data_IF_749773329204
#
_entry.id   IF_749773329204
#
_cell.length_a   1.000
_cell.length_b   1.000
_cell.length_c   1.000
_cell.angle_alpha   90.00
_cell.angle_beta   90.00
_cell.angle_gamma   90.00
#
_symmetry.space_group_name_H-M   'P 1'
#
loop_
_entity.id
_entity.type
_entity.pdbx_description
1 polymer ?
#
# COMPACT_ATOMS: atom_id res chain seq x y z
N UNK A 1 3.36 6.71 103.37
CA UNK A 1 4.18 6.19 102.20
C UNK A 1 3.56 5.75 101.13
N UNK A 2 2.61 6.27 100.51
CA UNK A 2 2.32 5.36 99.31
C UNK A 2 1.59 6.17 98.06
N UNK A 3 1.35 7.68 97.98
CA UNK A 3 0.43 9.09 97.74
C UNK A 3 1.56 9.42 96.61
N UNK A 4 3.16 9.39 96.47
CA UNK A 4 4.04 10.07 96.52
C UNK A 4 4.81 9.42 95.52
N UNK A 5 4.62 8.36 95.25
CA UNK A 5 5.13 7.10 94.57
C UNK A 5 5.38 7.13 93.08
N UNK A 6 3.16 7.18 93.37
CA UNK A 6 2.25 6.83 91.88
C UNK A 6 2.79 7.87 91.23
N UNK A 7 2.76 8.94 91.49
CA UNK A 7 2.74 10.83 90.71
C UNK A 7 4.36 10.93 90.22
N UNK A 8 5.54 10.54 90.63
CA UNK A 8 6.26 10.56 89.65
C UNK A 8 6.42 9.37 88.19
N UNK A 9 6.46 7.71 88.60
CA UNK A 9 5.83 6.94 87.84
C UNK A 9 5.26 7.12 86.83
N UNK A 10 3.76 7.71 87.04
CA UNK A 10 3.36 8.21 86.02
C UNK A 10 3.76 9.90 85.53
N UNK A 11 4.38 10.65 85.92
CA UNK A 11 5.28 12.13 84.52
C UNK A 11 6.28 10.81 83.76
N UNK A 12 6.96 10.27 84.50
CA UNK A 12 7.92 9.65 83.62
C UNK A 12 7.58 8.11 82.45
N UNK A 13 6.45 7.96 83.02
CA UNK A 13 5.82 7.00 81.59
C UNK A 13 4.74 7.59 80.98
N UNK A 14 4.25 9.27 80.94
CA UNK A 14 3.77 10.14 80.30
C UNK A 14 4.84 10.94 79.20
N UNK A 15 6.28 10.77 79.76
CA UNK A 15 7.40 11.51 79.21
C UNK A 15 7.64 10.66 77.98
N UNK A 16 8.07 9.42 78.67
CA UNK A 16 8.54 8.35 77.81
C UNK A 16 7.55 8.10 76.31
N UNK A 17 6.31 8.35 76.52
CA UNK A 17 4.88 8.12 75.69
C UNK A 17 5.25 9.24 74.58
N UNK A 18 5.72 9.96 75.26
CA UNK A 18 5.57 11.13 74.56
C UNK A 18 6.77 11.35 73.63
N UNK A 19 8.18 10.92 73.96
CA UNK A 19 9.25 11.02 73.68
C UNK A 19 9.34 10.23 72.34
N UNK A 20 8.68 8.54 72.84
CA UNK A 20 8.37 7.74 71.77
C UNK A 20 7.32 7.88 70.61
N UNK A 21 6.71 8.93 71.01
CA UNK A 21 5.58 9.64 69.86
C UNK A 21 6.45 10.70 69.28
N UNK A 22 7.17 11.20 69.73
CA UNK A 22 8.16 12.35 69.02
C UNK A 22 8.74 11.28 67.75
N UNK A 23 9.41 10.46 68.32
CA UNK A 23 10.54 9.46 67.73
C UNK A 23 9.74 8.74 66.35
N UNK A 24 8.39 8.16 66.52
CA UNK A 24 7.56 7.76 65.31
C UNK A 24 7.19 8.95 64.68
N UNK A 25 6.57 9.64 64.48
CA UNK A 25 6.26 11.15 64.17
C UNK A 25 7.75 11.42 62.84
N UNK A 26 8.90 11.74 64.14
CA UNK A 26 9.99 12.07 63.14
C UNK A 26 10.33 10.79 62.08
N UNK A 27 9.84 9.19 62.49
CA UNK A 27 10.41 8.27 61.69
C UNK A 27 9.72 8.97 60.46
N UNK A 28 7.93 8.81 60.55
CA UNK A 28 6.96 9.02 59.55
C UNK A 28 7.24 10.06 58.50
N UNK A 29 7.83 11.15 59.27
CA UNK A 29 7.87 12.84 58.48
C UNK A 29 9.23 12.11 57.21
N UNK A 30 10.42 10.95 57.90
CA UNK A 30 11.43 11.01 57.00
C UNK A 30 11.07 9.85 55.84
N UNK A 31 10.70 9.28 56.34
CA UNK A 31 9.87 8.20 55.95
C UNK A 31 8.90 8.86 54.08
N UNK A 32 8.28 9.52 54.78
CA UNK A 32 7.30 10.57 53.86
C UNK A 32 8.42 11.34 52.96
N UNK A 33 9.10 12.15 53.34
CA UNK A 33 10.36 13.06 52.51
C UNK A 33 10.98 11.54 51.52
N UNK A 34 11.61 10.58 52.06
CA UNK A 34 12.08 9.95 51.31
C UNK A 34 11.07 9.31 49.95
N UNK A 35 9.71 9.05 50.69
CA UNK A 35 8.86 8.43 49.34
C UNK A 35 8.84 9.75 48.33
N UNK A 36 8.48 11.14 48.76
CA UNK A 36 8.45 11.93 47.86
C UNK A 36 9.38 12.62 47.07
N UNK A 37 10.77 11.97 47.83
CA UNK A 37 12.07 11.87 46.79
C UNK A 37 12.14 11.05 45.97
N UNK A 38 12.00 10.08 46.01
CA UNK A 38 11.76 8.76 45.22
C UNK A 38 10.71 8.66 43.73
N UNK A 39 9.42 9.42 44.13
CA UNK A 39 8.47 9.72 43.64
C UNK A 39 8.80 11.12 42.39
N UNK A 40 9.66 12.14 43.02
CA UNK A 40 10.18 13.03 41.73
C UNK A 40 10.78 11.99 41.23
N UNK A 41 12.41 11.38 41.90
CA UNK A 41 13.33 10.67 40.19
C UNK A 41 12.53 10.09 39.68
N UNK A 42 11.22 9.03 39.88
CA UNK A 42 10.62 8.27 39.26
C UNK A 42 10.15 9.00 38.21
N UNK A 43 9.44 10.26 38.39
CA UNK A 43 8.79 11.22 37.61
C UNK A 43 9.64 12.01 36.90
N UNK A 44 10.45 12.05 37.24
CA UNK A 44 11.70 12.96 36.49
C UNK A 44 12.53 11.53 35.10
N UNK A 45 12.81 10.53 35.50
CA UNK A 45 13.15 9.28 34.85
C UNK A 45 11.95 8.90 33.83
N UNK A 46 11.00 9.01 34.19
CA UNK A 46 9.62 9.02 33.43
C UNK A 46 9.75 9.78 32.20
N UNK A 47 10.03 11.50 32.58
CA UNK A 47 10.24 12.34 31.32
C UNK A 47 10.92 12.24 30.89
N UNK A 48 12.05 12.14 31.31
CA UNK A 48 13.19 11.85 30.25
C UNK A 48 13.07 10.80 29.43
N UNK A 49 12.55 9.13 29.94
CA UNK A 49 12.00 7.99 29.07
C UNK A 49 11.10 8.61 27.86
N UNK A 50 9.96 9.47 28.25
CA UNK A 50 9.39 10.23 27.46
C UNK A 50 9.59 10.87 26.14
N UNK A 51 10.43 11.54 26.61
CA UNK A 51 11.57 12.45 26.02
C UNK A 51 12.71 11.84 24.96
N UNK A 52 12.75 10.77 25.27
CA UNK A 52 14.09 9.41 24.55
C UNK A 52 12.99 8.81 23.40
N UNK A 53 11.80 8.52 24.09
CA UNK A 53 10.64 7.77 23.25
C UNK A 53 10.24 8.94 22.37
N UNK A 54 10.07 10.50 22.67
CA UNK A 54 9.57 11.19 21.77
C UNK A 54 10.52 12.03 20.70
N UNK A 55 11.81 12.18 21.18
CA UNK A 55 13.25 11.92 20.49
C UNK A 55 13.51 11.00 19.38
N UNK A 56 12.95 9.85 19.76
CA UNK A 56 13.13 8.51 18.94
C UNK A 56 12.11 8.27 18.16
N UNK A 57 11.40 8.44 18.25
CA UNK A 57 10.55 9.27 17.86
C UNK A 57 10.15 10.18 16.35
N UNK A 58 10.95 10.91 17.09
CA UNK A 58 11.10 12.74 16.06
C UNK A 58 12.07 12.47 15.89
N UNK A 59 12.74 11.05 15.63
CA UNK A 59 14.01 10.72 14.55
C UNK A 59 12.97 10.42 13.53
N UNK A 60 12.05 11.47 13.12
CA UNK A 60 11.62 11.10 11.29
C UNK A 60 12.29 9.81 10.76
N UNK A 61 11.90 8.83 10.66
CA UNK A 61 11.77 8.07 9.45
C UNK A 61 11.90 8.91 8.32
N UNK A 62 12.87 9.67 7.82
CA UNK A 62 12.76 10.61 6.50
C UNK A 62 12.26 9.58 5.27
N UNK A 63 11.10 9.72 5.07
CA UNK A 63 10.11 9.70 3.44
C UNK A 63 11.08 8.66 2.61
N UNK A 64 11.22 7.54 2.37
CA UNK A 64 12.58 6.73 1.69
C UNK A 64 12.38 7.73 0.27
N UNK A 65 11.89 8.59 -0.25
CA UNK A 65 11.87 9.09 -1.68
C UNK A 65 12.98 10.34 -1.45
N UNK A 66 12.59 11.12 -0.41
CA UNK A 66 13.45 12.20 0.51
C UNK A 66 15.02 11.69 0.82
N UNK A 67 14.92 10.35 1.39
CA UNK A 67 16.13 9.77 1.44
C UNK A 67 17.21 9.81 0.18
N UNK A 68 16.30 8.99 -0.51
CA UNK A 68 16.85 8.80 -1.71
C UNK A 68 17.25 9.79 -2.52
N UNK A 69 16.25 10.83 -3.10
CA UNK A 69 16.21 12.29 -3.37
C UNK A 69 17.91 13.16 -2.86
N UNK A 70 17.84 12.75 -1.32
CA UNK A 70 19.08 13.48 -0.64
C UNK A 70 20.30 12.67 -0.95
N UNK A 71 20.41 11.37 -1.08
CA UNK A 71 21.59 10.48 -1.57
C UNK A 71 21.81 11.07 -2.67
N UNK A 72 20.87 11.11 -3.77
CA UNK A 72 21.64 11.48 -5.22
C UNK A 72 21.49 12.77 -5.64
N UNK A 73 21.92 14.16 -4.83
CA UNK A 73 21.98 15.28 -4.74
C UNK A 73 20.30 15.45 -5.84
N UNK A 74 19.10 15.10 -5.56
CA UNK A 74 18.16 15.32 -6.49
C UNK A 74 17.10 16.19 -5.63
N UNK A 75 16.70 17.40 -6.34
CA UNK A 75 16.21 18.21 -5.40
C UNK A 75 14.34 17.57 -5.52
N UNK A 76 13.57 17.82 -4.61
CA UNK A 76 11.87 17.51 -4.18
C UNK A 76 11.06 17.75 -5.42
N UNK A 77 12.30 19.19 -5.81
CA UNK A 77 11.06 19.73 -6.98
C UNK A 77 10.38 19.20 -8.39
N UNK A 78 11.62 18.26 -8.42
CA UNK A 78 11.88 16.93 -9.79
C UNK A 78 11.50 15.97 -9.80
N UNK A 79 10.51 15.66 -8.77
CA UNK A 79 9.58 14.42 -8.75
C UNK A 79 7.84 15.45 -9.06
N UNK A 80 6.92 14.76 -9.78
CA UNK A 80 5.78 15.15 -10.13
C UNK A 80 5.27 14.40 -9.10
N UNK A 81 3.94 15.83 -8.64
CA UNK A 81 2.89 15.40 -7.17
C UNK A 81 2.23 14.81 -7.23
N UNK A 82 1.96 14.22 -8.78
CA UNK A 82 1.09 13.07 -8.63
C UNK A 82 1.63 11.49 -8.46
N UNK A 83 2.71 11.51 -8.88
CA UNK A 83 3.76 10.13 -8.57
C UNK A 83 4.39 10.65 -7.03
N UNK A 84 4.20 11.05 -5.96
CA UNK A 84 4.36 11.10 -4.62
C UNK A 84 2.77 10.95 -4.27
N UNK A 85 1.97 10.86 -4.93
CA UNK A 85 0.56 10.97 -4.16
C UNK A 85 0.23 9.43 -4.83
N UNK A 86 1.12 8.90 -5.97
CA UNK A 86 0.94 7.31 -6.54
C UNK A 86 1.59 6.75 -4.82
N UNK A 87 3.03 6.92 -4.71
CA UNK A 87 3.53 6.58 -3.48
C UNK A 87 2.80 6.53 -1.81
N UNK A 88 2.29 6.93 -1.95
CA UNK A 88 1.67 7.62 -0.52
C UNK A 88 0.47 6.44 -0.31
N UNK A 89 -0.02 6.30 -1.82
CA UNK A 89 -1.61 5.22 -1.51
C UNK A 89 -1.04 3.83 -1.74
N UNK A 90 0.22 3.98 -2.18
CA UNK A 90 0.60 2.42 -3.10
C UNK A 90 2.50 2.73 -2.75
N UNK A 91 2.93 1.91 -1.73
CA UNK A 91 3.83 2.12 -1.19
C UNK A 91 5.18 1.18 -2.06
N UNK A 92 3.97 -0.04 -2.80
CA UNK A 92 5.06 -1.02 -3.35
C UNK A 92 5.49 -0.43 -4.19
N UNK A 93 5.25 0.99 -5.12
CA UNK A 93 6.28 2.26 -6.23
C UNK A 93 7.06 3.10 -5.65
N UNK A 94 7.46 2.32 -4.65
CA UNK A 94 8.95 3.38 -3.76
C UNK A 94 10.24 3.35 -4.82
N UNK A 95 10.21 2.30 -5.54
CA UNK A 95 11.89 2.49 -6.26
C UNK A 95 11.28 2.90 -7.43
N UNK A 96 10.09 2.70 -8.19
CA UNK A 96 9.43 3.37 -9.34
C UNK A 96 9.64 5.06 -9.63
N UNK A 97 9.03 5.48 -7.78
CA UNK A 97 9.13 7.15 -7.73
C UNK A 97 10.60 7.47 -7.49
N UNK A 98 11.18 6.74 -6.38
CA UNK A 98 12.58 7.16 -6.16
C UNK A 98 13.43 7.71 -7.03
N UNK A 99 13.42 6.61 -8.10
CA UNK A 99 14.21 6.70 -9.54
C UNK A 99 14.18 7.54 -10.75
N UNK A 100 12.64 8.14 -10.10
CA UNK A 100 11.89 9.03 -11.72
C UNK A 100 12.94 9.63 -12.18
N UNK A 101 13.11 10.66 -11.71
CA UNK A 101 14.07 12.06 -11.91
C UNK A 101 15.33 11.61 -12.87
N UNK A 102 15.81 10.75 -12.22
CA UNK A 102 17.16 9.71 -12.65
C UNK A 102 16.90 8.96 -14.49
N UNK A 103 15.32 8.42 -14.09
CA UNK A 103 15.19 7.43 -15.54
C UNK A 103 14.15 7.67 -16.53
N UNK A 104 13.49 8.80 -16.24
CA UNK A 104 12.26 9.08 -16.74
C UNK A 104 12.00 9.75 -18.32
N UNK A 105 13.89 9.42 -18.63
CA UNK A 105 14.12 9.86 -20.29
C UNK A 105 14.48 8.40 -20.47
N UNK A 106 14.94 6.93 -20.05
CA UNK A 106 15.31 6.15 -20.54
C UNK A 106 14.19 4.96 -20.87
N UNK A 107 14.31 4.44 -22.11
CA UNK A 107 13.67 3.42 -22.54
C UNK A 107 14.23 1.58 -23.05
N UNK A 108 14.43 1.59 -21.80
CA UNK A 108 15.22 0.12 -21.45
C UNK A 108 14.26 -0.96 -22.41
N UNK A 109 15.24 -2.13 -23.28
CA UNK A 109 14.77 -3.15 -23.72
C UNK A 109 13.41 -3.99 -22.70
N UNK A 110 12.36 -4.34 -23.49
CA UNK A 110 11.74 -5.18 -22.91
C UNK A 110 11.52 -6.57 -23.04
N UNK A 111 12.65 -7.43 -22.17
CA UNK A 111 12.56 -8.90 -22.10
C UNK A 111 11.32 -9.15 -21.40
N UNK A 112 10.38 -10.14 -22.18
CA UNK A 112 9.70 -11.47 -21.60
C UNK A 112 9.24 -12.24 -22.42
N UNK A 113 10.60 -12.46 -22.52
CA UNK A 113 10.96 -14.25 -23.16
C UNK A 113 10.62 -15.25 -22.37
N UNK A 114 10.62 -14.87 -20.91
CA UNK A 114 9.83 -16.00 -19.91
C UNK A 114 8.58 -16.70 -20.18
N UNK A 115 7.69 -15.46 -20.95
CA UNK A 115 6.34 -15.57 -20.37
C UNK A 115 5.88 -15.67 -22.02
N UNK A 116 6.49 -16.33 -23.28
CA UNK A 116 6.09 -16.63 -24.13
C UNK A 116 5.53 -17.92 -24.37
N UNK A 117 5.58 -18.94 -23.45
CA UNK A 117 4.51 -20.19 -22.71
C UNK A 117 4.26 -20.31 -21.71
N UNK A 118 3.91 -19.07 -21.17
CA UNK A 118 3.16 -18.65 -19.91
C UNK A 118 1.72 -19.85 -19.57
N UNK A 119 2.22 -20.38 -19.02
CA UNK A 119 0.67 -21.74 -18.41
C UNK A 119 -0.52 -20.85 -17.68
N UNK A 120 -0.54 -19.44 -17.20
CA UNK A 120 -1.48 -18.75 -16.89
C UNK A 120 -1.25 -17.37 -17.29
N UNK A 121 -2.13 -16.44 -16.94
CA UNK A 121 -2.17 -15.10 -17.68
C UNK A 121 -1.55 -14.29 -16.54
N UNK A 122 0.09 -13.72 -17.15
CA UNK A 122 1.49 -13.04 -16.64
C UNK A 122 0.28 -12.07 -15.62
N UNK A 123 0.88 -11.62 -14.28
CA UNK A 123 0.60 -10.64 -14.18
C UNK A 123 2.25 -9.23 -14.27
N UNK A 124 1.57 -8.15 -15.02
CA UNK A 124 2.70 -7.22 -15.60
C UNK A 124 2.08 -5.86 -14.51
N UNK A 125 3.36 -5.10 -14.06
CA UNK A 125 2.49 -3.65 -12.95
C UNK A 125 3.30 -2.79 -14.29
N UNK A 126 1.85 -1.78 -13.93
CA UNK A 126 1.68 -0.66 -15.48
C UNK A 126 3.34 0.07 -14.24
N UNK A 127 3.77 0.16 -13.47
CA UNK A 127 4.71 0.82 -13.07
C UNK A 127 6.09 -0.18 -13.07
N UNK A 128 6.33 -1.24 -13.70
CA UNK A 128 7.47 -1.51 -13.61
C UNK A 128 8.15 -0.69 -14.84
N UNK A 129 9.72 -0.55 -14.21
CA UNK A 129 10.40 0.85 -14.72
C UNK A 129 10.33 0.38 -16.66
N UNK A 130 10.39 -0.59 -16.67
CA UNK A 130 11.15 -0.90 -18.38
C UNK A 130 10.05 -0.50 -19.22
N UNK A 131 8.92 -0.12 -18.88
CA UNK A 131 7.70 1.06 -19.34
C UNK A 131 6.87 1.96 -18.33
N UNK A 132 7.42 1.99 -17.46
CA UNK A 132 6.41 2.40 -16.33
C UNK A 132 6.98 4.32 -16.66
N UNK A 133 7.81 4.40 -16.87
CA UNK A 133 7.75 6.38 -17.65
C UNK A 133 7.38 6.18 -18.80
N UNK A 134 6.99 5.57 -19.42
CA UNK A 134 6.33 5.77 -20.76
C UNK A 134 5.32 6.76 -20.88
N UNK A 135 5.50 7.66 -21.59
CA UNK A 135 4.04 8.11 -21.58
C UNK A 135 2.89 7.41 -22.60
N UNK A 136 1.47 7.97 -21.47
CA UNK A 136 0.22 7.46 -22.23
C UNK A 136 -0.99 8.54 -21.40
N UNK A 137 -1.84 8.78 -22.55
CA UNK A 137 -2.77 9.26 -22.16
C UNK A 137 -2.60 10.53 -20.84
N UNK A 138 -1.22 11.60 -21.71
CA UNK A 138 -1.35 12.49 -20.81
C UNK A 138 -0.12 12.67 -19.48
N UNK A 139 0.27 11.40 -19.17
CA UNK A 139 0.81 10.86 -18.00
C UNK A 139 2.10 10.15 -18.54
N UNK A 140 2.49 9.48 -17.22
CA UNK A 140 3.46 8.13 -16.88
C UNK A 140 2.26 7.25 -17.26
N UNK A 141 2.87 5.59 -17.53
CA UNK A 141 2.16 4.57 -17.39
C UNK A 141 2.12 4.17 -16.18
N UNK A 142 2.93 4.78 -15.00
CA UNK A 142 2.61 4.11 -13.77
C UNK A 142 1.64 4.81 -13.36
N UNK A 143 1.24 6.31 -13.82
CA UNK A 143 0.06 6.52 -13.01
C UNK A 143 -1.58 6.23 -14.27
N UNK A 144 -1.44 6.21 -15.66
CA UNK A 144 -1.98 5.83 -16.72
C UNK A 144 -2.27 4.58 -17.03
N UNK A 145 -1.49 3.85 -16.87
CA UNK A 145 -1.23 2.59 -17.97
C UNK A 145 -2.49 1.40 -17.15
N UNK A 146 -2.96 1.31 -16.66
CA UNK A 146 -3.54 0.07 -16.58
C UNK A 146 -4.75 -0.67 -17.50
N UNK A 147 -4.82 -0.03 -18.53
CA UNK A 147 -5.70 -0.41 -19.45
C UNK A 147 -4.50 -1.17 -20.50
N UNK A 148 -3.65 -0.85 -21.16
CA UNK A 148 -2.65 -0.89 -22.16
C UNK A 148 -1.81 -2.50 -21.11
N UNK A 149 -1.14 -2.34 -19.88
CA UNK A 149 -0.86 -3.34 -19.36
C UNK A 149 -1.94 -4.39 -18.80
N UNK A 150 -3.63 -4.09 -18.98
CA UNK A 150 -4.17 -5.48 -18.50
C UNK A 150 -3.99 -5.79 -19.67
N UNK A 151 -4.36 -5.57 -20.83
CA UNK A 151 -4.70 -6.22 -22.17
C UNK A 151 -3.57 -7.04 -22.61
N UNK A 152 -2.26 -5.90 -22.13
CA UNK A 152 -0.83 -6.95 -22.55
C UNK A 152 -0.51 -8.48 -21.75
N UNK A 153 -1.26 -8.40 -20.55
CA UNK A 153 -1.28 -9.68 -19.63
C UNK A 153 -2.07 -10.34 -20.55
N UNK A 154 -3.45 -10.07 -21.04
CA UNK A 154 -4.59 -11.09 -21.58
C UNK A 154 -3.55 -11.61 -23.23
N UNK A 155 -3.05 -10.32 -23.90
CA UNK A 155 -2.59 -10.95 -25.21
C UNK A 155 -1.17 -11.85 -25.12
N UNK A 156 -0.97 -11.31 -24.00
CA UNK A 156 0.33 -12.63 -24.34
C UNK A 156 0.23 -14.13 -23.99
N UNK A 157 -0.85 -14.07 -22.87
CA UNK A 157 -1.83 -15.41 -22.47
C UNK A 157 -1.78 -16.42 -23.52
N UNK A 158 -2.96 -15.21 -24.03
CA UNK A 158 -3.92 -15.99 -25.41
C UNK A 158 -3.23 -16.38 -26.58
N UNK A 159 -2.02 -15.57 -26.98
CA UNK A 159 -1.02 -15.60 -28.25
C UNK A 159 -0.04 -16.27 -28.62
N UNK A 160 0.92 -16.15 -26.96
CA UNK A 160 2.15 -16.13 -26.59
C UNK A 160 3.21 -14.93 -27.14
N UNK A 161 2.18 -13.93 -27.69
CA UNK A 161 3.07 -13.04 -28.26
C UNK A 161 3.68 -12.30 -27.29
N UNK A 162 5.26 -12.03 -26.80
CA UNK A 162 5.60 -11.16 -25.94
C UNK A 162 6.11 -9.95 -26.80
N UNK A 163 5.85 -9.96 -27.63
CA UNK A 163 5.95 -8.69 -28.68
C UNK A 163 4.61 -7.35 -28.23
N UNK A 164 3.90 -8.00 -27.66
CA UNK A 164 2.54 -7.24 -26.93
C UNK A 164 2.63 -6.95 -25.79
N UNK A 165 4.01 -6.45 -25.63
CA UNK A 165 4.10 -5.70 -24.14
C UNK A 165 3.33 -4.64 -23.64
N UNK A 166 3.53 -3.99 -22.38
CA UNK A 166 2.42 -2.68 -21.93
C UNK A 166 3.04 -1.90 -22.85
N UNK A 167 3.74 -1.03 -23.06
CA UNK A 167 4.75 -0.30 -23.56
C UNK A 167 4.07 -0.45 -25.25
N UNK A 168 4.37 -1.07 -26.00
CA UNK A 168 3.53 -1.40 -27.32
C UNK A 168 1.81 -1.49 -27.70
N UNK A 169 1.45 -1.56 -26.29
CA UNK A 169 0.14 -1.78 -26.27
C UNK A 169 -0.53 -0.54 -25.58
N UNK A 170 0.34 0.59 -25.02
CA UNK A 170 0.24 1.71 -24.67
C UNK A 170 0.35 2.96 -26.05
N UNK A 171 1.26 2.66 -26.87
CA UNK A 171 1.62 2.99 -28.48
C UNK A 171 0.74 2.68 -29.06
N UNK A 172 0.06 1.39 -29.76
CA UNK A 172 -0.93 1.10 -30.23
C UNK A 172 -2.39 1.59 -29.99
N UNK A 173 -2.58 2.05 -28.73
CA UNK A 173 -3.71 2.46 -27.85
C UNK A 173 -3.57 4.09 -28.36
N UNK A 174 -2.92 4.45 -28.44
CA UNK A 174 -2.67 5.71 -28.64
C UNK A 174 -2.82 6.57 -30.02
N UNK A 175 -2.22 5.48 -30.62
CA UNK A 175 -1.87 5.73 -32.23
C UNK A 175 -3.51 5.59 -32.68
N UNK A 176 -4.58 4.82 -32.28
CA UNK A 176 -5.86 4.11 -32.82
C UNK A 176 -6.52 5.12 -32.32
N UNK A 177 -6.52 5.72 -31.06
CA UNK A 177 -7.48 6.71 -30.85
C UNK A 177 -8.21 6.47 -29.24
N UNK A 178 -7.61 4.88 -28.74
CA UNK A 178 -7.55 4.94 -27.65
C UNK A 178 -7.14 5.57 -26.13
N UNK A 179 -6.68 6.25 -26.48
CA UNK A 179 -5.37 6.81 -25.35
C UNK A 179 -6.58 8.25 -25.52
N UNK A 180 -7.22 8.87 -24.07
CA UNK A 180 -8.02 10.05 -23.38
C UNK A 180 -6.75 10.46 -22.63
N UNK A 181 -6.66 11.43 -22.66
CA UNK A 181 -5.68 12.49 -22.05
C UNK A 181 -6.73 12.90 -20.34
N UNK A 182 -5.70 12.72 -19.27
CA UNK A 182 -6.32 13.21 -18.20
C UNK A 182 -7.25 11.61 -17.87
N UNK A 183 -7.78 10.82 -18.50
CA UNK A 183 -8.66 9.85 -18.03
C UNK A 183 -8.41 8.26 -18.62
N UNK A 184 -7.19 8.25 -19.21
CA UNK A 184 -6.77 6.71 -19.01
C UNK A 184 -7.28 6.18 -20.37
N UNK A 185 -7.35 4.75 -20.21
CA UNK A 185 -8.20 4.26 -21.16
C UNK A 185 -9.19 4.11 -21.74
N UNK A 186 -9.51 4.59 -23.51
CA UNK A 186 -11.00 4.09 -23.92
C UNK A 186 -11.44 2.45 -23.81
N UNK A 187 -12.87 2.41 -23.12
CA UNK A 187 -13.40 1.29 -23.47
C UNK A 187 -13.46 0.48 -24.39
N UNK A 188 -13.64 1.21 -25.73
CA UNK A 188 -13.09 0.64 -27.29
C UNK A 188 -11.78 -0.18 -27.23
N UNK A 189 -10.76 0.04 -26.34
CA UNK A 189 -9.35 -0.74 -26.25
C UNK A 189 -9.69 -1.98 -26.15
N UNK A 190 -11.02 -2.86 -25.02
CA UNK A 190 -10.75 -3.73 -24.67
C UNK A 190 -12.11 -4.29 -25.37
N UNK A 191 -12.64 -4.02 -26.65
CA UNK A 191 -13.42 -4.02 -27.29
C UNK A 191 -12.75 -4.73 -29.21
N UNK A 192 -12.91 -3.14 -29.43
CA UNK A 192 -12.16 -3.29 -30.84
C UNK A 192 -10.59 -3.28 -31.55
N UNK A 193 -10.00 -2.56 -30.16
CA UNK A 193 -8.56 -2.53 -30.47
C UNK A 193 -8.02 -3.97 -30.41
N UNK A 194 -8.77 -4.63 -28.82
CA UNK A 194 -8.26 -6.50 -28.59
C UNK A 194 -8.75 -7.13 -30.14
N UNK A 195 -9.64 -6.76 -30.46
CA UNK A 195 -9.62 -7.65 -32.11
C UNK A 195 -8.67 -7.05 -32.54
N UNK A 196 -8.03 -5.63 -33.08
CA UNK A 196 -7.33 -5.42 -33.99
C UNK A 196 -6.12 -6.10 -33.90
N UNK A 197 -5.78 -6.54 -32.46
CA UNK A 197 -4.17 -6.81 -32.09
C UNK A 197 -4.84 -8.63 -31.89
N UNK A 198 -5.38 -9.13 -32.88
CA UNK A 198 -5.45 -10.31 -32.75
C UNK A 198 -5.96 -11.37 -31.65
N UNK A 199 -7.01 -10.75 -31.16
CA UNK A 199 -8.10 -11.51 -29.73
C UNK A 199 -9.06 -11.23 -29.93
N UNK A 200 -10.63 -12.32 -30.01
CA UNK A 200 -11.35 -12.65 -29.74
C UNK A 200 -11.87 -11.77 -28.46
N UNK A 201 -12.85 -10.68 -28.50
CA UNK A 201 -13.61 -10.28 -27.44
C UNK A 201 -14.81 -9.80 -27.45
N UNK A 202 -15.32 -10.31 -26.19
CA UNK A 202 -16.86 -9.51 -26.22
C UNK A 202 -16.95 -9.11 -24.91
N UNK A 203 -17.93 -7.80 -24.71
CA UNK A 203 -18.53 -7.14 -23.51
C UNK A 203 -19.71 -8.36 -23.48
N UNK A 204 -19.59 -8.75 -21.50
CA UNK A 204 -20.42 -9.64 -21.52
C UNK A 204 -21.48 -8.62 -19.76
N UNK A 205 -22.47 -8.75 -19.62
CA UNK A 205 -23.45 -8.75 -18.25
C UNK A 205 -22.04 -8.48 -16.97
N UNK A 206 -22.37 -7.74 -16.24
CA UNK A 206 -21.79 -8.06 -14.99
C UNK A 206 -22.70 -9.27 -14.22
N UNK A 207 -22.86 -10.19 -14.35
CA UNK A 207 -23.24 -11.27 -13.98
C UNK A 207 -22.23 -12.54 -13.05
N UNK A 208 -22.53 -13.03 -12.03
CA UNK A 208 -21.67 -13.76 -11.38
C UNK A 208 -21.46 -15.23 -12.09
N UNK A 209 -22.53 -15.79 -12.54
CA UNK A 209 -22.43 -16.82 -12.98
C UNK A 209 -21.86 -17.02 -14.42
N UNK A 210 -21.83 -15.46 -15.44
CA UNK A 210 -20.90 -15.42 -16.58
C UNK A 210 -19.69 -15.39 -16.46
N UNK A 211 -19.07 -14.80 -15.28
CA UNK A 211 -18.07 -14.24 -14.99
C UNK A 211 -17.68 -15.64 -14.63
N UNK A 212 -18.06 -16.63 -13.50
CA UNK A 212 -17.69 -18.15 -13.39
C UNK A 212 -17.00 -19.25 -14.48
N UNK A 213 -18.52 -19.18 -15.27
CA UNK A 213 -18.40 -19.93 -16.24
C UNK A 213 -17.24 -19.66 -16.95
N UNK A 214 -16.77 -18.81 -17.63
CA UNK A 214 -15.56 -18.02 -18.57
C UNK A 214 -14.75 -18.25 -18.00
N UNK A 215 -14.37 -17.99 -16.57
CA UNK A 215 -12.88 -18.39 -16.00
C UNK A 215 -13.01 -19.83 -16.13
N UNK A 216 -13.95 -20.48 -15.68
CA UNK A 216 -13.56 -22.04 -15.55
C UNK A 216 -13.41 -22.47 -16.93
N UNK A 217 -13.71 -21.94 -18.39
CA UNK A 217 -13.50 -22.58 -19.43
C UNK A 217 -12.29 -21.51 -19.79
N UNK A 218 -11.47 -21.35 -18.87
CA UNK A 218 -10.64 -20.34 -19.09
C UNK A 218 -9.97 -19.51 -19.98
N UNK A 219 -11.11 -18.86 -20.00
CA UNK A 219 -10.89 -17.33 -21.01
C UNK A 219 -10.97 -15.78 -19.52
N UNK A 220 -9.86 -15.58 -20.18
CA UNK A 220 -9.79 -14.20 -19.09
C UNK A 220 -10.61 -13.45 -18.95
N UNK A 221 -10.73 -12.59 -18.17
CA UNK A 221 -11.90 -11.29 -18.23
C UNK A 221 -10.42 -9.74 -17.50
N UNK A 222 -10.81 -8.64 -18.53
CA UNK A 222 -10.96 -7.44 -18.21
C UNK A 222 -11.95 -7.08 -17.91
N UNK A 223 -12.17 -6.28 -16.56
CA UNK A 223 -13.06 -5.60 -15.26
C UNK A 223 -12.02 -4.46 -15.35
N UNK A 224 -13.46 -3.22 -15.56
CA UNK A 224 -13.30 -2.05 -15.71
C UNK A 224 -13.91 -2.03 -14.16
N UNK A 225 -13.39 -1.66 -12.89
CA UNK A 225 -13.37 -1.36 -11.51
C UNK A 225 -14.12 0.28 -11.17
N UNK A 226 -14.75 0.73 -10.37
CA UNK A 226 -15.12 1.78 -10.27
C UNK A 226 -14.57 1.68 -8.48
N UNK A 227 -15.30 3.20 -7.88
CA UNK A 227 -14.51 3.83 -6.79
C UNK A 227 -14.76 2.62 -5.72
N UNK A 228 -13.56 2.05 -5.18
CA UNK A 228 -14.12 0.80 -4.15
C UNK A 228 -12.01 0.42 -3.47
N UNK A 229 -12.05 -0.79 -3.41
CA UNK A 229 -10.76 -1.49 -2.76
C UNK A 229 -10.18 -1.25 -3.43
N UNK A 230 -10.08 -1.02 -4.87
CA UNK A 230 -8.81 -1.30 -6.01
C UNK A 230 -8.50 0.40 -6.63
N UNK A 231 -9.76 1.06 -6.67
CA UNK A 231 -9.29 2.48 -7.06
C UNK A 231 -10.38 3.77 -6.49
N UNK A 232 -10.13 4.57 -6.35
CA UNK A 232 -10.99 5.43 -5.72
C UNK A 232 -11.75 6.34 -7.48
N UNK A 233 -11.19 5.62 -8.17
CA UNK A 233 -11.78 6.63 -9.66
C UNK A 233 -12.28 5.08 -10.71
N UNK A 234 -11.53 5.29 -12.09
CA UNK A 234 -11.84 4.06 -12.82
C UNK A 234 -10.30 2.96 -12.64
N UNK A 235 -10.42 2.11 -12.74
CA UNK A 235 -9.55 1.23 -12.79
C UNK A 235 -9.47 -0.04 -13.58
N UNK A 236 -8.63 -0.66 -14.64
CA UNK A 236 -8.65 -2.25 -14.81
C UNK A 236 -7.95 -3.35 -14.67
N UNK A 237 -8.26 -4.19 -14.24
CA UNK A 237 -7.75 -5.28 -13.61
C UNK A 237 -8.22 -6.57 -14.37
N UNK A 238 -7.46 -7.76 -14.48
CA UNK A 238 -7.72 -8.81 -15.11
C UNK A 238 -8.11 -9.81 -14.35
N UNK A 239 -9.32 -10.53 -13.96
CA UNK A 239 -9.80 -11.73 -13.74
C UNK A 239 -8.96 -12.90 -14.43
N UNK A 240 -8.44 -13.82 -13.54
CA UNK A 240 -7.21 -14.47 -14.43
C UNK A 240 -7.75 -16.13 -13.96
N UNK A 241 -8.68 -16.48 -13.10
CA UNK A 241 -9.31 -17.60 -12.89
C UNK A 241 -10.27 -17.58 -12.05
N UNK A 242 -10.40 -18.99 -10.84
CA UNK A 242 -10.84 -19.52 -9.78
C UNK A 242 -10.08 -20.18 -8.89
N UNK A 243 -10.10 -19.86 -7.75
CA UNK A 243 -9.44 -20.74 -6.99
C UNK A 243 -10.40 -21.05 -5.50
N UNK A 244 -10.52 -21.62 -5.38
CA UNK A 244 -11.65 -22.48 -4.18
C UNK A 244 -12.88 -21.32 -4.09
N UNK A 245 -13.43 -21.45 -5.49
CA UNK A 245 -14.50 -20.74 -5.53
C UNK A 245 -14.24 -19.50 -5.11
N UNK A 246 -13.05 -18.56 -5.37
CA UNK A 246 -12.66 -17.30 -5.10
C UNK A 246 -11.94 -16.69 -6.23
N UNK A 247 -12.07 -15.52 -6.49
CA UNK A 247 -11.44 -14.89 -7.96
C UNK A 247 -9.87 -14.86 -7.23
N UNK A 248 -8.94 -15.58 -8.83
CA UNK A 248 -7.58 -14.81 -9.27
C UNK A 248 -7.63 -13.54 -10.33
N UNK A 249 -7.36 -12.71 -9.46
CA UNK A 249 -7.03 -11.52 -10.11
C UNK A 249 -5.35 -11.13 -10.49
N UNK A 250 -5.05 -10.68 -11.63
CA UNK A 250 -4.13 -9.59 -11.81
C UNK A 250 -3.94 -8.30 -11.62
N UNK A 251 -3.98 -7.41 -10.85
CA UNK A 251 -4.08 -6.31 -10.34
C UNK A 251 -2.68 -5.32 -10.82
N UNK A 252 -2.98 -4.53 -12.40
CA UNK A 252 -1.38 -3.78 -12.54
C UNK A 252 -0.80 -2.89 -12.13
N UNK A 253 -1.89 -2.37 -11.05
CA UNK A 253 -1.60 -1.43 -9.71
C UNK A 253 -0.98 -1.86 -8.45
N UNK A 254 -1.75 -3.16 -8.53
CA UNK A 254 -1.19 -3.77 -6.99
C UNK A 254 -0.49 -5.32 -6.89
N UNK A 255 0.76 -5.83 -6.41
CA UNK A 255 0.70 -6.96 -6.11
C UNK A 255 0.29 -7.79 -5.32
N UNK A 256 -0.32 -6.58 -4.35
CA UNK A 256 -1.03 -7.17 -2.97
C UNK A 256 -2.53 -7.41 -3.36
N UNK A 257 -3.19 -7.21 -4.21
CA UNK A 257 -4.22 -7.21 -4.49
C UNK A 257 -4.30 -8.64 -5.24
N UNK A 258 -2.93 -9.22 -6.24
CA UNK A 258 -2.73 -9.86 -7.20
C UNK A 258 -2.20 -11.19 -6.31
N UNK A 259 -1.61 -11.51 -5.22
CA UNK A 259 -1.33 -12.14 -4.46
C UNK A 259 -2.38 -12.95 -3.65
N UNK A 260 -3.40 -12.54 -3.76
CA UNK A 260 -4.38 -12.81 -2.34
C UNK A 260 -5.82 -13.02 -3.51
N UNK A 261 -6.61 -14.22 -3.25
CA UNK A 261 -7.94 -14.21 -3.63
C UNK A 261 -9.38 -13.66 -3.04
N UNK A 262 -10.34 -13.25 -4.15
CA UNK A 262 -10.92 -12.38 -3.31
C UNK A 262 -12.36 -13.18 -3.69
N UNK A 263 -13.66 -12.19 -2.71
CA UNK A 263 -15.02 -12.82 -2.83
C UNK A 263 -15.47 -12.50 -4.35
N UNK A 264 -16.27 -13.17 -5.36
CA UNK A 264 -16.68 -12.91 -6.31
C UNK A 264 -17.56 -11.65 -6.31
N UNK A 265 -18.86 -11.74 -5.51
CA UNK A 265 -19.43 -10.81 -5.06
C UNK A 265 -19.10 -9.26 -5.01
N UNK A 266 -18.20 -9.47 -4.19
CA UNK A 266 -16.57 -8.13 -3.45
C UNK A 266 -16.48 -7.57 -4.90
N UNK A 267 -16.03 -8.44 -5.77
CA UNK A 267 -15.37 -8.11 -6.50
C UNK A 267 -16.54 -6.82 -7.78
N UNK A 268 -17.86 -7.99 -7.97
CA UNK A 268 -18.93 -7.62 -8.70
C UNK A 268 -19.16 -6.34 -8.51
N UNK A 269 -19.83 -6.10 -7.24
CA UNK A 269 -20.44 -4.77 -6.51
C UNK A 269 -19.61 -3.84 -7.25
N UNK A 270 -18.18 -3.63 -7.10
CA UNK A 270 -17.43 -2.71 -7.99
C UNK A 270 -16.91 -2.56 -9.27
N UNK A 271 -17.71 -3.57 -10.35
CA UNK A 271 -17.58 -3.69 -11.55
C UNK A 271 -18.40 -2.60 -12.03
N UNK A 272 -17.84 -1.87 -12.94
CA UNK A 272 -18.50 -1.34 -13.95
C UNK A 272 -18.79 -2.16 -15.56
N UNK A 273 -18.17 -2.55 -15.73
CA UNK A 273 -17.88 -3.39 -16.86
C UNK A 273 -17.19 -4.50 -17.27
N UNK A 274 -17.40 -5.52 -18.26
CA UNK A 274 -16.58 -6.60 -18.01
C UNK A 274 -16.12 -7.08 -19.69
N UNK A 275 -14.62 -7.69 -19.86
CA UNK A 275 -15.07 -8.30 -21.59
C UNK A 275 -14.11 -9.36 -21.60
N UNK A 276 -14.68 -10.70 -22.25
CA UNK A 276 -13.98 -11.51 -21.81
C UNK A 276 -13.27 -12.40 -23.29
N UNK A 277 -12.08 -12.64 -23.52
CA UNK A 277 -11.17 -13.04 -23.91
C UNK A 277 -11.38 -14.24 -24.30
N UNK A 278 -11.13 -14.97 -25.58
CA UNK A 278 -11.34 -16.70 -25.98
C UNK A 278 -10.91 -17.04 -27.23
N UNK A 279 -10.57 -17.91 -27.50
CA UNK A 279 -9.70 -18.51 -28.65
C UNK A 279 -11.51 -18.76 -29.98
#
# INVERSE_FOLDING_TARGET
MIRENNTLEWQETAEQKRMTQRRIIQRRERARRRKRKVWRIRGLLLLFGCLLFLGGVRRFRQNPIQRYAKANGISMDQYPEELLSLYERNNETETFVEEYPLKKEEEPEIDLSDLSSASEVPLLLQWDQRWGYHRYAGEVMGLSGCGPTALSMVAIFMTGDITKNPRWVADFASQNGYAVDGSGTAWSLMLEGARQIGLSSKEIPVERERVENNLQAGNPIIALMGPGEFTSNGHFIVLTGLQNDRLKINDPNSRKNSEKTWDIDQVLEQTKAVWVYYK
#
